data_IF_742127097250
#
_entry.id   IF_742127097250
#
_cell.length_a   1.000
_cell.length_b   1.000
_cell.length_c   1.000
_cell.angle_alpha   90.00
_cell.angle_beta   90.00
_cell.angle_gamma   90.00
#
_symmetry.space_group_name_H-M   'P 1'
#
loop_
_entity.id
_entity.type
_entity.pdbx_description
1 polymer ?
#
# COMPACT_ATOMS: atom_id res chain seq x y z
N UNK A 1 10.00 -21.66 8.23
CA UNK A 1 10.17 -21.07 7.39
C UNK A 1 10.29 -21.70 5.89
N UNK A 2 9.45 -21.96 5.00
CA UNK A 2 9.61 -23.09 4.12
C UNK A 2 9.61 -21.69 2.35
N UNK A 3 10.55 -22.41 1.26
CA UNK A 3 10.99 -21.29 0.16
C UNK A 3 10.57 -22.06 -0.72
N UNK A 4 9.58 -21.43 -1.80
CA UNK A 4 9.18 -22.24 -2.83
C UNK A 4 9.88 -21.27 -3.86
N UNK A 5 10.16 -21.93 -4.58
CA UNK A 5 10.97 -20.82 -5.78
C UNK A 5 9.92 -20.84 -6.76
N UNK A 6 9.52 -19.98 -7.26
CA UNK A 6 8.31 -19.68 -8.52
C UNK A 6 8.63 -17.79 -8.69
N UNK A 7 8.76 -17.91 -10.30
CA UNK A 7 9.07 -16.91 -10.88
C UNK A 7 7.53 -16.49 -11.44
N UNK A 8 7.19 -14.71 -11.76
CA UNK A 8 6.47 -14.48 -12.17
C UNK A 8 6.48 -14.31 -13.96
N UNK A 9 5.77 -14.55 -14.92
CA UNK A 9 5.49 -14.36 -16.05
C UNK A 9 5.62 -13.31 -16.55
N UNK A 10 6.84 -12.76 -17.65
CA UNK A 10 6.90 -11.94 -18.31
C UNK A 10 5.65 -11.83 -19.11
N UNK A 11 5.47 -10.24 -19.44
CA UNK A 11 4.26 -9.91 -20.07
C UNK A 11 4.60 -9.40 -21.21
N UNK A 12 5.97 -8.50 -21.56
CA UNK A 12 7.02 -8.33 -22.63
C UNK A 12 7.56 -9.16 -23.73
N UNK A 13 6.83 -9.94 -24.38
CA UNK A 13 7.81 -10.48 -25.71
C UNK A 13 9.09 -9.82 -26.19
N UNK A 14 9.94 -10.50 -25.41
CA UNK A 14 11.32 -10.31 -25.82
C UNK A 14 12.08 -12.06 -25.90
N UNK A 15 13.03 -11.86 -26.40
CA UNK A 15 14.26 -13.48 -26.37
C UNK A 15 14.39 -13.20 -24.81
N UNK A 16 14.87 -12.39 -24.18
CA UNK A 16 14.93 -12.68 -22.46
C UNK A 16 13.88 -13.38 -21.97
N UNK A 17 12.86 -12.34 -22.16
CA UNK A 17 11.33 -12.91 -21.61
C UNK A 17 11.02 -13.85 -21.79
N UNK A 18 11.48 -14.59 -22.94
CA UNK A 18 10.84 -15.83 -23.16
C UNK A 18 11.82 -16.89 -22.28
N UNK A 19 13.32 -16.51 -22.59
CA UNK A 19 13.66 -17.23 -21.13
C UNK A 19 13.25 -17.30 -19.92
N UNK A 20 12.99 -16.45 -19.55
CA UNK A 20 12.44 -16.24 -18.07
C UNK A 20 11.59 -17.29 -18.15
N UNK A 21 10.27 -17.11 -18.88
CA UNK A 21 9.25 -17.48 -18.87
C UNK A 21 9.18 -19.07 -18.81
N UNK A 22 9.69 -19.44 -19.79
CA UNK A 22 10.57 -20.76 -19.67
C UNK A 22 11.05 -21.54 -18.44
N UNK A 23 11.79 -20.80 -17.65
CA UNK A 23 12.27 -20.77 -16.44
C UNK A 23 11.41 -20.91 -15.49
N UNK A 24 10.33 -19.81 -15.49
CA UNK A 24 8.74 -19.54 -14.77
C UNK A 24 8.09 -20.87 -14.92
N UNK A 25 7.84 -21.54 -16.02
CA UNK A 25 7.28 -22.41 -16.33
C UNK A 25 7.75 -24.06 -15.48
N UNK A 26 8.77 -24.58 -15.51
CA UNK A 26 10.12 -24.72 -14.78
C UNK A 26 9.62 -24.94 -13.63
N UNK A 27 10.12 -23.76 -12.72
CA UNK A 27 9.75 -23.65 -11.53
C UNK A 27 7.25 -24.21 -10.65
N UNK A 28 7.00 -23.55 -11.53
CA UNK A 28 5.64 -23.76 -11.70
C UNK A 28 5.24 -25.39 -11.71
N UNK A 29 6.08 -26.32 -12.74
CA UNK A 29 6.17 -27.26 -12.62
C UNK A 29 6.44 -28.32 -11.79
N UNK A 30 8.05 -27.50 -10.93
CA UNK A 30 8.36 -28.44 -9.39
C UNK A 30 8.02 -27.78 -8.35
N UNK A 31 7.14 -26.83 -8.43
CA UNK A 31 6.45 -26.26 -7.24
C UNK A 31 5.45 -27.32 -6.90
N UNK A 32 4.43 -28.31 -7.25
CA UNK A 32 4.26 -29.53 -7.30
C UNK A 32 4.27 -30.35 -6.06
N UNK A 33 6.04 -31.44 -6.15
CA UNK A 33 6.47 -32.04 -5.22
C UNK A 33 6.52 -31.24 -4.01
N UNK A 34 7.24 -30.03 -4.03
CA UNK A 34 7.45 -29.11 -3.08
C UNK A 34 6.30 -28.69 -2.02
N UNK A 35 4.99 -28.15 -2.52
CA UNK A 35 4.04 -27.96 -2.10
C UNK A 35 3.15 -29.60 -1.74
N UNK A 36 4.05 -30.27 -1.72
CA UNK A 36 3.04 -31.55 -1.35
C UNK A 36 3.95 -32.08 -0.02
N UNK A 37 5.35 -31.78 0.11
CA UNK A 37 6.47 -31.81 0.90
C UNK A 37 6.36 -31.17 2.13
N UNK A 38 5.35 -30.17 1.71
CA UNK A 38 5.34 -28.79 2.82
C UNK A 38 4.09 -29.12 3.39
N UNK A 39 2.87 -29.77 2.38
CA UNK A 39 1.50 -29.78 3.70
C UNK A 39 2.11 -31.07 4.11
N UNK A 40 2.61 -31.91 3.49
CA UNK A 40 2.73 -33.34 4.80
C UNK A 40 3.40 -33.37 5.77
N UNK A 41 4.45 -32.26 5.72
CA UNK A 41 5.48 -32.11 7.10
C UNK A 41 4.55 -31.13 7.82
N UNK A 42 3.82 -29.45 7.45
CA UNK A 42 3.31 -28.99 8.56
C UNK A 42 2.12 -29.85 8.90
N UNK A 43 1.05 -30.15 7.91
CA UNK A 43 -0.23 -30.67 8.03
C UNK A 43 -1.24 -29.99 8.53
N UNK A 44 -1.47 -28.64 7.60
CA UNK A 44 -2.42 -27.32 8.25
C UNK A 44 -3.72 -27.88 8.29
N UNK A 45 -4.49 -26.80 8.97
CA UNK A 45 -6.15 -26.96 9.41
C UNK A 45 -6.38 -25.98 8.52
N UNK A 46 -5.93 -24.87 7.89
CA UNK A 46 -6.38 -24.28 7.15
C UNK A 46 -4.93 -23.69 6.58
N UNK A 47 -5.34 -23.29 4.99
CA UNK A 47 -4.18 -22.29 4.54
C UNK A 47 -4.29 -21.06 3.60
N UNK A 48 -4.15 -20.14 4.08
CA UNK A 48 -4.54 -18.60 3.67
C UNK A 48 -3.40 -18.36 2.73
N UNK A 49 -3.44 -17.52 1.84
CA UNK A 49 -3.18 -17.19 0.74
C UNK A 49 -3.27 -15.62 0.35
N UNK A 50 -2.39 -14.82 0.82
CA UNK A 50 -2.49 -13.13 1.01
C UNK A 50 -2.23 -12.72 -0.66
N UNK A 51 -2.26 -13.56 -2.13
CA UNK A 51 -1.56 -13.18 -2.97
C UNK A 51 -0.02 -13.34 -2.89
N UNK A 52 0.58 -13.01 -4.76
CA UNK A 52 1.87 -13.47 -5.10
C UNK A 52 1.78 -14.78 -5.86
N UNK A 53 2.94 -15.05 -6.66
CA UNK A 53 2.46 -15.93 -6.83
C UNK A 53 3.09 -17.62 -6.54
N UNK A 54 3.38 -17.16 -5.39
CA UNK A 54 3.95 -18.34 -4.21
C UNK A 54 2.77 -18.80 -3.61
N UNK A 55 1.97 -18.15 -3.74
CA UNK A 55 0.49 -18.31 -2.96
C UNK A 55 -0.11 -19.51 -4.15
N UNK A 56 0.05 -18.96 -5.14
CA UNK A 56 -1.14 -19.74 -6.11
C UNK A 56 -0.67 -21.60 -5.89
N UNK A 57 0.60 -21.96 -5.82
CA UNK A 57 0.53 -23.12 -6.08
C UNK A 57 0.30 -23.93 -4.71
N UNK A 58 0.70 -23.65 -3.49
CA UNK A 58 0.48 -24.07 -2.04
C UNK A 58 -1.25 -24.52 -1.71
N UNK A 59 -1.59 -23.07 -1.68
CA UNK A 59 -3.42 -22.90 -2.25
C UNK A 59 -3.65 -24.10 -2.60
N UNK A 60 -3.44 -24.02 -4.02
CA UNK A 60 -4.26 -25.16 -4.74
C UNK A 60 -4.07 -26.35 -4.55
N UNK A 61 -2.65 -26.74 -4.21
CA UNK A 61 -2.22 -28.06 -3.91
C UNK A 61 -3.40 -28.25 -2.37
N UNK A 62 -3.40 -27.72 -1.55
CA UNK A 62 -4.21 -27.13 -0.03
C UNK A 62 -6.16 -27.78 -0.56
N UNK A 63 -6.10 -26.62 -1.44
CA UNK A 63 -8.02 -27.19 -2.22
C UNK A 63 -8.31 -28.26 -2.33
N UNK A 64 -7.17 -28.97 -3.57
CA UNK A 64 -7.29 -30.30 -3.86
C UNK A 64 -7.37 -31.39 -3.24
N UNK A 65 -6.60 -31.18 -1.60
CA UNK A 65 -6.71 -32.33 -0.83
C UNK A 65 -7.91 -31.95 -0.06
N UNK A 66 -8.53 -31.11 0.26
CA UNK A 66 -9.49 -30.79 0.88
C UNK A 66 -9.39 -30.50 2.20
N UNK A 67 -7.88 -29.46 1.97
CA UNK A 67 -7.80 -29.24 3.19
C UNK A 67 -8.25 -27.46 3.16
N UNK A 68 -8.60 -27.02 4.29
CA UNK A 68 -9.78 -25.80 4.28
C UNK A 68 -8.70 -24.40 3.54
N UNK A 69 -9.02 -23.59 2.62
CA UNK A 69 -8.68 -22.41 1.99
C UNK A 69 -9.07 -21.20 1.95
N UNK A 70 -8.29 -20.34 2.34
CA UNK A 70 -8.80 -18.68 2.15
C UNK A 70 -8.16 -18.28 1.10
N UNK A 71 -8.64 -16.96 0.76
CA UNK A 71 -7.23 -16.31 0.20
C UNK A 71 -7.66 -14.88 0.68
N UNK A 72 -7.26 -13.84 0.82
CA UNK A 72 -7.08 -12.49 0.89
C UNK A 72 -6.84 -11.40 -0.49
N UNK A 73 -7.76 -11.13 -0.92
CA UNK A 73 -7.09 -9.92 -2.06
C UNK A 73 -7.39 -8.22 -1.17
N UNK A 74 -6.03 -7.71 -1.25
CA UNK A 74 -5.97 -6.64 -0.63
C UNK A 74 -6.36 -5.45 -1.51
N UNK A 75 -6.42 -5.68 -2.53
CA UNK A 75 -6.41 -4.72 -3.62
C UNK A 75 -8.31 -4.20 -4.35
N UNK A 76 -8.08 -3.07 -4.88
CA UNK A 76 -9.64 -2.68 -5.48
C UNK A 76 -9.46 -3.69 -6.99
N UNK A 77 -7.95 -3.77 -7.25
CA UNK A 77 -8.23 -4.61 -8.58
C UNK A 77 -7.65 -6.31 -8.33
N UNK A 78 -8.32 -7.20 -9.11
CA UNK A 78 -7.80 -8.37 -8.10
C UNK A 78 -6.00 -9.15 -8.87
N UNK A 79 -5.36 -9.28 -8.13
CA UNK A 79 -3.98 -10.05 -8.77
C UNK A 79 -4.63 -11.23 -9.62
N UNK A 80 -3.97 -11.85 -10.72
CA UNK A 80 -3.89 -12.48 -11.65
C UNK A 80 -4.28 -14.11 -10.90
N UNK A 81 -3.27 -14.16 -9.97
CA UNK A 81 -3.62 -15.35 -8.81
C UNK A 81 -4.48 -15.79 -8.11
N UNK A 82 -5.10 -14.29 -7.53
CA UNK A 82 -6.21 -14.54 -6.95
C UNK A 82 -7.44 -14.58 -7.38
N UNK A 83 -7.66 -14.61 -8.71
CA UNK A 83 -8.70 -14.82 -9.49
C UNK A 83 -9.06 -16.01 -10.02
N UNK A 84 -7.83 -16.54 -10.06
CA UNK A 84 -7.23 -18.38 -10.06
C UNK A 84 -7.92 -19.09 -9.14
N UNK A 85 -7.34 -19.05 -8.02
CA UNK A 85 -7.65 -19.26 -6.85
C UNK A 85 -9.24 -19.45 -6.67
N UNK A 86 -9.68 -18.15 -6.53
CA UNK A 86 -11.34 -17.43 -5.87
C UNK A 86 -12.34 -18.81 -6.59
N UNK A 87 -12.33 -19.77 -7.21
CA UNK A 87 -13.05 -20.14 -7.57
C UNK A 87 -12.46 -22.10 -6.86
N UNK A 88 -11.47 -22.00 -6.26
CA UNK A 88 -10.88 -23.40 -6.08
C UNK A 88 -10.82 -23.31 -4.13
N UNK A 89 -10.80 -22.12 -3.72
CA UNK A 89 -10.74 -22.06 -2.36
C UNK A 89 -12.31 -21.90 -1.76
N UNK A 90 -11.96 -22.29 -0.04
CA UNK A 90 -13.55 -22.37 0.41
C UNK A 90 -14.45 -21.06 0.28
N UNK A 91 -13.52 -19.90 1.06
CA UNK A 91 -14.02 -18.65 1.05
C UNK A 91 -13.08 -17.50 0.53
N UNK A 92 -12.95 -16.67 0.23
CA UNK A 92 -12.13 -15.54 -0.46
C UNK A 92 -12.62 -14.20 0.61
N UNK A 93 -11.84 -13.10 0.76
CA UNK A 93 -11.76 -12.16 2.15
C UNK A 93 -11.32 -11.42 0.87
N UNK A 94 -12.16 -10.55 0.58
CA UNK A 94 -11.61 -9.17 -0.15
C UNK A 94 -11.53 -7.77 0.46
N UNK A 95 -10.58 -7.02 0.07
CA UNK A 95 -10.90 -5.33 0.79
C UNK A 95 -11.14 -4.62 0.55
N UNK A 96 -11.67 -4.49 -0.62
CA UNK A 96 -12.49 -3.69 -1.48
C UNK A 96 -13.85 -5.14 -1.82
N UNK A 97 -15.06 -3.39 -1.61
CA UNK A 97 -16.31 -4.13 -2.82
C UNK A 97 -16.02 -4.04 -4.30
N UNK A 98 -14.99 -2.75 -4.85
CA UNK A 98 -14.60 -3.25 -6.42
C UNK A 98 -14.08 -4.68 -7.06
N UNK A 99 -13.06 -5.09 -5.65
CA UNK A 99 -12.94 -6.35 -6.23
C UNK A 99 -13.83 -7.80 -5.98
N UNK A 100 -15.01 -7.58 -5.80
CA UNK A 100 -15.48 -8.86 -5.63
C UNK A 100 -15.87 -9.65 -7.11
N UNK A 101 -16.53 -8.89 -7.92
CA UNK A 101 -17.02 -9.25 -9.31
C UNK A 101 -15.87 -9.74 -10.03
N UNK A 102 -14.92 -9.11 -9.73
CA UNK A 102 -13.75 -9.38 -10.48
C UNK A 102 -12.80 -10.54 -10.08
N UNK A 103 -13.15 -10.89 -8.99
CA UNK A 103 -12.61 -11.92 -8.08
C UNK A 103 -13.51 -12.92 -9.40
N UNK A 104 -14.69 -13.38 -9.59
CA UNK A 104 -15.23 -14.03 -9.91
C UNK A 104 -15.52 -15.37 -9.50
N UNK A 105 -16.01 -14.98 -8.13
CA UNK A 105 -16.49 -16.04 -7.10
C UNK A 105 -17.20 -15.00 -5.83
N UNK A 106 -18.46 -14.49 -6.32
CA UNK A 106 -18.86 -13.29 -5.68
C UNK A 106 -19.79 -14.31 -4.16
N UNK A 107 -20.53 -15.33 -4.67
CA UNK A 107 -21.20 -16.02 -3.71
C UNK A 107 -20.46 -16.65 -2.50
N UNK A 108 -19.21 -16.40 -2.31
CA UNK A 108 -18.51 -17.04 -1.02
C UNK A 108 -17.14 -15.91 -0.99
N UNK A 109 -17.36 -14.80 -1.43
CA UNK A 109 -16.54 -13.47 -0.89
C UNK A 109 -16.89 -12.77 -0.26
N UNK A 110 -16.21 -12.10 0.94
CA UNK A 110 -16.92 -11.36 1.70
C UNK A 110 -15.84 -10.38 1.71
N UNK A 111 -16.46 -8.95 1.69
CA UNK A 111 -15.75 -7.18 1.86
C UNK A 111 -14.89 -7.81 3.51
N UNK A 112 -13.83 -7.75 3.76
CA UNK A 112 -13.63 -7.31 5.03
C UNK A 112 -12.34 -6.16 5.22
N UNK A 113 -12.40 -5.46 4.21
CA UNK A 113 -11.05 -4.91 4.75
C UNK A 113 -9.36 -5.12 4.70
N UNK A 114 -8.54 -4.06 4.61
CA UNK A 114 -7.29 -4.81 4.59
C UNK A 114 -7.31 -4.76 6.25
N UNK A 115 -5.90 -5.81 7.23
CA UNK A 115 -5.60 -5.58 8.37
C UNK A 115 -4.99 -4.38 8.51
N UNK A 116 -5.14 -3.49 9.94
CA UNK A 116 -4.37 -2.38 10.14
C UNK A 116 -3.70 -2.45 11.28
N UNK A 117 -2.45 -2.69 11.29
CA UNK A 117 -1.86 -2.79 12.84
C UNK A 117 -2.43 -2.16 14.10
N UNK A 118 -2.45 -2.54 15.19
CA UNK A 118 -3.22 -2.15 15.82
C UNK A 118 -2.58 -0.31 16.60
N UNK A 119 -1.58 -0.66 16.79
CA UNK A 119 -0.44 0.75 17.12
C UNK A 119 -0.83 1.75 15.83
N UNK A 120 -1.43 1.95 14.73
CA UNK A 120 -1.90 2.95 13.89
C UNK A 120 -3.45 2.96 14.35
N UNK A 121 -4.20 2.30 14.73
CA UNK A 121 -5.70 2.61 15.33
C UNK A 121 -5.67 3.10 16.76
N UNK A 122 -4.31 2.76 17.26
CA UNK A 122 -4.64 3.74 19.43
C UNK A 122 -3.72 5.02 19.03
N UNK A 123 -2.94 5.35 18.36
CA UNK A 123 -1.86 6.41 18.29
C UNK A 123 -2.59 7.55 18.25
N UNK A 124 -2.26 8.34 19.53
CA UNK A 124 -2.96 9.25 20.12
C UNK A 124 -2.06 10.46 18.85
N UNK A 125 -2.93 11.46 18.67
CA UNK A 125 -2.83 12.68 17.61
C UNK A 125 -1.83 13.39 18.09
N UNK A 126 -2.42 14.00 19.38
CA UNK A 126 -2.00 15.40 20.31
C UNK A 126 -0.46 14.96 20.79
N UNK A 127 -0.52 13.47 21.34
CA UNK A 127 0.93 13.37 21.77
C UNK A 127 2.08 13.08 20.73
N UNK A 128 1.77 12.42 19.57
CA UNK A 128 2.47 13.10 18.42
C UNK A 128 2.54 13.55 17.76
N UNK A 129 2.17 15.31 17.89
CA UNK A 129 2.53 16.32 17.34
C UNK A 129 3.15 17.00 18.58
N UNK A 130 2.35 16.29 20.11
CA UNK A 130 3.69 17.08 20.71
C UNK A 130 5.08 16.73 20.71
N UNK A 131 5.42 15.33 20.31
CA UNK A 131 6.08 14.92 20.58
C UNK A 131 7.29 14.85 19.14
N UNK A 132 6.82 15.33 17.93
CA UNK A 132 7.25 16.70 17.27
C UNK A 132 7.70 17.80 16.99
N UNK A 133 7.30 18.42 18.56
CA UNK A 133 7.35 19.90 18.61
C UNK A 133 6.62 20.66 17.03
N UNK A 134 5.13 20.04 17.03
CA UNK A 134 4.59 20.18 15.63
C UNK A 134 3.79 21.98 15.89
N UNK A 135 3.48 21.87 16.85
CA UNK A 135 2.48 23.45 17.38
C UNK A 135 1.52 23.36 16.33
N UNK A 136 1.05 24.74 15.80
CA UNK A 136 0.37 24.74 15.23
C UNK A 136 0.64 24.69 13.48
N UNK A 137 1.83 24.05 13.05
CA UNK A 137 2.11 23.78 11.78
C UNK A 137 1.29 23.31 11.05
N UNK A 138 0.86 22.78 9.81
CA UNK A 138 0.82 21.65 8.93
C UNK A 138 1.85 20.86 8.92
N UNK A 139 1.38 19.32 9.48
CA UNK A 139 2.74 18.30 9.26
C UNK A 139 1.85 17.66 7.69
N UNK A 140 2.97 17.72 7.32
CA UNK A 140 3.00 16.67 5.89
C UNK A 140 3.78 15.78 5.58
N UNK A 141 3.49 14.60 5.87
CA UNK A 141 4.30 13.38 5.81
C UNK A 141 4.34 13.00 4.29
N UNK A 142 5.68 12.96 3.47
CA UNK A 142 5.66 12.36 2.44
C UNK A 142 7.07 10.70 2.47
N UNK A 143 6.37 9.61 1.32
CA UNK A 143 7.13 8.74 1.32
C UNK A 143 6.62 7.97 0.18
N UNK A 144 7.99 7.38 -0.42
CA UNK A 144 7.76 6.42 -1.70
C UNK A 144 8.05 4.86 -1.40
N UNK A 145 7.63 4.31 0.13
CA UNK A 145 8.25 3.05 0.15
C UNK A 145 9.89 3.03 1.09
N UNK A 146 9.50 1.54 1.16
CA UNK A 146 10.96 1.10 2.01
C UNK A 146 11.71 1.49 1.42
N UNK A 147 11.75 1.50 -0.22
CA UNK A 147 13.12 1.63 -1.08
C UNK A 147 13.18 2.60 -1.97
N UNK A 148 11.95 3.48 -1.47
CA UNK A 148 12.39 4.90 -1.94
C UNK A 148 11.34 4.82 -3.33
N UNK A 149 10.61 5.93 -4.06
CA UNK A 149 10.48 6.19 -6.09
C UNK A 149 11.20 7.48 -5.97
N UNK A 150 12.51 7.41 -6.85
CA UNK A 150 12.98 8.25 -7.17
C UNK A 150 12.09 9.48 -7.82
N UNK A 151 10.65 9.34 -8.17
CA UNK A 151 9.88 10.82 -9.22
C UNK A 151 9.57 10.89 -7.71
N UNK A 152 8.99 10.38 -6.65
CA UNK A 152 8.38 10.95 -5.71
C UNK A 152 9.34 11.85 -5.14
N UNK A 153 10.65 11.62 -4.66
CA UNK A 153 11.96 12.17 -4.37
C UNK A 153 12.23 13.40 -4.94
N UNK A 154 12.04 13.40 -6.38
CA UNK A 154 12.13 14.86 -7.35
C UNK A 154 11.81 15.79 -6.94
N UNK A 155 10.22 15.32 -7.00
CA UNK A 155 8.95 16.04 -6.71
C UNK A 155 8.44 16.63 -5.44
N UNK A 156 9.26 16.27 -4.91
CA UNK A 156 9.15 16.67 -2.99
C UNK A 156 10.52 17.20 -2.70
N UNK A 157 11.33 17.49 -3.13
CA UNK A 157 12.48 18.20 -3.33
C UNK A 157 11.72 19.50 -3.80
N UNK A 158 11.52 19.70 -5.23
CA UNK A 158 10.60 21.02 -5.88
C UNK A 158 9.67 21.36 -4.55
N UNK A 159 8.92 20.93 -3.67
CA UNK A 159 7.83 20.76 -2.52
C UNK A 159 8.71 21.93 -1.68
N UNK A 160 9.45 20.82 -1.13
CA UNK A 160 10.40 21.51 -0.01
C UNK A 160 11.51 22.37 -0.15
N UNK A 161 11.85 23.04 -1.48
CA UNK A 161 12.57 24.19 -1.67
C UNK A 161 11.36 25.25 -1.33
N UNK A 162 9.96 24.94 -2.23
CA UNK A 162 9.16 26.46 -2.47
C UNK A 162 8.88 26.23 -1.08
N UNK A 163 8.35 25.18 -0.22
CA UNK A 163 8.09 25.36 1.37
C UNK A 163 8.92 26.85 2.19
N UNK A 164 11.08 26.26 1.62
CA UNK A 164 11.47 27.54 2.51
C UNK A 164 11.55 28.67 1.72
N UNK A 165 10.97 28.58 -0.03
CA UNK A 165 10.68 30.12 0.23
C UNK A 165 9.58 30.95 0.30
N UNK A 166 8.83 30.58 0.65
CA UNK A 166 7.76 31.11 1.12
C UNK A 166 6.87 30.99 2.30
N UNK A 167 8.42 30.47 3.54
CA UNK A 167 8.04 30.56 5.00
C UNK A 167 6.83 29.96 4.92
N UNK A 168 6.47 28.61 4.57
CA UNK A 168 5.73 28.12 5.11
C UNK A 168 4.94 27.87 6.25
N UNK A 169 3.66 27.85 7.23
CA UNK A 169 3.66 27.38 8.32
C UNK A 169 3.85 25.92 7.88
N UNK A 170 4.72 25.21 8.37
CA UNK A 170 4.19 23.78 7.38
C UNK A 170 5.48 22.60 8.54
N UNK A 171 5.40 21.92 9.36
CA UNK A 171 6.68 20.33 9.64
C UNK A 171 6.41 19.62 8.41
N UNK A 172 7.50 19.34 7.30
CA UNK A 172 7.12 18.28 6.37
C UNK A 172 8.51 17.15 6.87
N UNK A 173 7.97 16.18 6.85
CA UNK A 173 8.64 15.18 7.37
C UNK A 173 8.59 13.89 5.84
N UNK A 174 10.07 13.85 5.45
CA UNK A 174 10.36 13.05 4.05
C UNK A 174 10.60 11.86 4.84
N UNK A 175 10.95 10.81 3.87
CA UNK A 175 11.56 9.53 3.68
C UNK A 175 11.83 9.12 2.33
N UNK A 176 12.76 9.55 2.07
CA UNK A 176 13.65 8.72 0.54
C UNK A 176 13.67 8.05 0.38
N UNK A 177 13.49 6.56 1.22
CA UNK A 177 14.07 5.45 0.96
C UNK A 177 15.40 5.31 0.65
N UNK A 178 15.68 3.80 1.14
CA UNK A 178 17.02 3.27 1.09
C UNK A 178 17.72 3.55 -0.12
N UNK A 179 17.13 3.79 -1.24
CA UNK A 179 18.04 4.05 -2.80
C UNK A 179 17.93 5.42 -3.02
N UNK A 180 17.21 6.28 -2.18
CA UNK A 180 16.87 7.85 -2.74
C UNK A 180 17.80 8.54 -1.99
N UNK A 181 18.73 8.06 -0.69
CA UNK A 181 19.28 8.82 0.19
C UNK A 181 20.45 9.60 -0.90
N UNK A 182 20.89 8.82 -1.36
CA UNK A 182 22.05 9.97 -2.47
C UNK A 182 21.33 10.99 -3.19
N UNK A 183 20.59 10.77 -4.20
CA UNK A 183 19.75 11.32 -4.84
C UNK A 183 19.05 12.84 -4.00
N UNK A 184 18.48 12.84 -2.96
CA UNK A 184 17.69 13.35 -2.19
C UNK A 184 18.70 14.38 -1.88
N UNK A 185 19.83 14.05 -1.12
CA UNK A 185 21.36 15.00 -0.81
C UNK A 185 21.92 15.52 -2.05
N UNK A 186 22.07 15.28 -3.24
CA UNK A 186 22.26 15.53 -4.07
C UNK A 186 20.71 16.96 -5.02
N UNK A 187 19.92 16.57 -4.72
CA UNK A 187 18.62 17.64 -4.67
C UNK A 187 18.42 19.17 -3.75
N UNK A 188 18.82 18.57 -2.33
CA UNK A 188 18.97 19.61 -1.16
C UNK A 188 20.01 20.25 -1.67
N UNK A 189 20.86 20.03 -2.33
CA UNK A 189 22.32 20.56 -2.93
C UNK A 189 22.05 21.76 -4.13
N UNK A 190 21.26 21.38 -4.94
CA UNK A 190 21.05 21.80 -6.17
C UNK A 190 19.62 22.77 -5.83
N UNK A 191 18.77 22.58 -5.52
CA UNK A 191 17.53 23.48 -4.81
C UNK A 191 17.94 23.93 -3.62
N UNK A 192 19.12 24.53 -2.67
CA UNK A 192 19.17 25.05 -2.03
C UNK A 192 18.62 25.27 -0.87
N UNK A 193 17.76 24.01 -0.64
CA UNK A 193 17.50 23.48 1.11
C UNK A 193 17.96 22.87 1.41
N UNK A 194 17.57 22.58 2.94
CA UNK A 194 18.59 21.60 3.91
C UNK A 194 17.49 21.42 4.95
N UNK A 195 17.98 20.06 5.53
CA UNK A 195 16.65 19.87 6.84
C UNK A 195 17.11 20.89 7.81
N UNK A 196 16.15 21.28 9.05
CA UNK A 196 15.80 21.99 9.74
C UNK A 196 14.61 21.22 10.96
N UNK A 197 14.38 22.73 11.48
CA UNK A 197 13.24 22.59 12.28
C UNK A 197 11.81 22.71 11.40
N UNK A 198 11.59 22.96 10.55
CA UNK A 198 10.82 22.90 9.27
C UNK A 198 10.18 21.74 8.59
N UNK A 199 11.64 21.09 8.31
CA UNK A 199 12.11 19.83 7.39
C UNK A 199 12.88 18.90 8.03
N UNK A 200 12.36 17.63 8.13
CA UNK A 200 12.78 16.45 8.48
C UNK A 200 13.13 15.37 7.45
N UNK A 201 14.31 15.39 7.32
CA UNK A 201 14.93 14.03 6.09
C UNK A 201 15.35 12.95 6.39
N UNK A 202 14.66 11.29 6.49
CA UNK A 202 15.13 10.70 6.75
C UNK A 202 15.03 9.02 5.58
N UNK A 203 15.84 8.25 5.88
CA UNK A 203 15.89 7.27 4.85
C UNK A 203 14.85 6.07 5.29
N UNK A 204 14.33 6.02 6.36
CA UNK A 204 13.25 5.34 6.22
C UNK A 204 12.13 5.73 8.03
N UNK A 205 11.14 5.17 8.11
CA UNK A 205 10.11 5.56 8.88
C UNK A 205 9.69 4.57 9.82
N UNK A 206 10.78 4.46 11.11
CA UNK A 206 10.68 3.32 11.99
C UNK A 206 8.85 3.55 12.85
N UNK A 207 8.60 5.06 13.11
CA UNK A 207 7.32 5.37 14.05
C UNK A 207 5.97 5.79 12.97
N UNK A 208 5.84 4.56 12.24
CA UNK A 208 5.07 5.42 10.72
C UNK A 208 3.52 5.77 11.46
N UNK A 209 3.02 4.58 12.34
CA UNK A 209 1.76 4.93 13.02
C UNK A 209 1.40 6.56 13.92
N UNK A 210 2.94 6.60 14.43
CA UNK A 210 2.87 8.35 15.57
C UNK A 210 2.42 9.05 14.49
N UNK A 211 3.38 9.04 13.36
CA UNK A 211 3.44 10.12 12.21
C UNK A 211 2.34 10.29 11.39
N UNK A 212 1.54 9.20 10.87
CA UNK A 212 0.44 9.11 10.46
C UNK A 212 -0.81 9.95 11.05
N UNK A 213 -0.64 9.70 12.43
CA UNK A 213 -1.41 10.33 13.36
C UNK A 213 -1.28 11.79 13.58
N UNK A 214 0.08 12.43 13.85
CA UNK A 214 0.44 14.07 13.87
C UNK A 214 0.05 14.53 12.22
N UNK A 215 0.02 13.77 11.47
CA UNK A 215 0.62 14.34 9.88
C UNK A 215 -0.99 15.23 9.92
N UNK A 216 -1.02 15.86 8.65
CA UNK A 216 -2.25 16.96 8.33
C UNK A 216 -2.35 16.00 6.15
N UNK A 217 -1.50 15.79 5.91
CA UNK A 217 -1.57 15.67 4.64
C UNK A 217 -0.72 14.49 4.31
N UNK A 218 -0.55 13.74 3.79
CA UNK A 218 0.08 12.59 3.35
C UNK A 218 0.62 12.45 1.44
N UNK A 219 1.67 12.74 1.23
CA UNK A 219 2.31 12.21 -0.10
C UNK A 219 2.65 10.68 -0.15
N UNK A 220 2.15 10.07 -1.22
CA UNK A 220 2.52 8.60 -0.90
C UNK A 220 1.95 7.76 -2.19
N UNK A 221 2.80 6.30 -2.43
CA UNK A 221 2.56 5.63 -3.35
C UNK A 221 0.61 5.05 -2.51
N UNK A 222 0.45 4.93 -3.52
CA UNK A 222 -1.56 3.81 -3.53
C UNK A 222 -1.18 2.27 -3.60
N UNK A 223 0.10 2.33 -2.45
CA UNK A 223 -0.37 0.56 -1.67
C UNK A 223 -1.47 0.39 -0.56
N UNK A 224 -2.04 -0.64 -1.28
CA UNK A 224 -3.21 -1.12 -0.29
C UNK A 224 -3.15 -1.07 1.27
N UNK A 225 -1.98 -1.03 1.99
CA UNK A 225 -1.62 -1.30 3.20
C UNK A 225 -1.58 0.19 3.88
N UNK A 226 -1.11 1.14 2.45
CA UNK A 226 -0.73 2.67 2.94
C UNK A 226 -2.46 3.18 2.70
N UNK A 227 -2.90 2.78 1.91
CA UNK A 227 -4.42 3.44 1.88
C UNK A 227 -5.23 2.69 3.50
N UNK A 228 -5.35 1.89 3.40
CA UNK A 228 -6.34 1.09 4.54
C UNK A 228 -5.34 1.68 6.11
N UNK A 229 -4.20 2.53 5.95
CA UNK A 229 -3.67 2.89 7.19
C UNK A 229 -4.38 4.50 7.16
N UNK A 230 -4.36 4.86 5.95
CA UNK A 230 -4.68 6.57 5.74
C UNK A 230 -6.10 6.68 6.00
N UNK A 231 -7.11 5.52 5.68
CA UNK A 231 -8.41 5.64 5.82
C UNK A 231 -8.73 5.27 7.40
N UNK A 232 -7.81 4.46 8.01
CA UNK A 232 -8.28 4.39 9.68
C UNK A 232 -7.94 5.34 10.56
N UNK A 233 -6.83 6.47 10.05
CA UNK A 233 -6.33 7.36 11.07
C UNK A 233 -7.54 8.65 10.19
N UNK A 234 -7.98 8.49 9.24
CA UNK A 234 -8.72 9.74 8.40
C UNK A 234 -7.53 10.95 7.98
N UNK A 235 -6.63 10.49 7.07
CA UNK A 235 -5.57 11.64 6.85
C UNK A 235 -5.78 11.80 4.87
N UNK A 236 -6.14 13.41 5.14
CA UNK A 236 -5.77 13.57 3.74
C UNK A 236 -4.67 13.24 2.63
N UNK A 237 -5.06 12.73 1.55
CA UNK A 237 -3.60 12.45 0.86
C UNK A 237 -3.37 13.28 -0.41
N UNK A 238 -2.25 13.21 -1.06
CA UNK A 238 -2.04 13.23 -2.65
C UNK A 238 -1.32 11.82 -2.84
N UNK A 239 -2.04 11.05 -3.64
CA UNK A 239 -1.73 9.66 -4.10
C UNK A 239 -0.65 9.75 -5.44
N UNK A 240 0.26 8.95 -5.39
CA UNK A 240 1.35 8.96 -6.88
C UNK A 240 1.69 7.39 -7.03
N UNK A 241 0.10 6.48 -7.87
CA UNK A 241 0.21 5.33 -7.74
C UNK A 241 1.90 4.92 -8.93
N UNK A 242 2.13 3.83 -8.10
CA UNK A 242 3.56 3.14 -9.22
C UNK A 242 3.16 2.47 -10.78
N UNK A 243 3.57 3.17 -11.59
CA UNK A 243 3.53 2.49 -12.51
C UNK A 243 4.05 1.04 -12.93
N UNK A 244 5.12 0.50 -12.09
CA UNK A 244 5.70 -0.98 -12.21
C UNK A 244 5.20 -1.72 -11.44
N UNK A 245 3.82 -1.71 -11.47
CA UNK A 245 3.05 -2.42 -10.24
C UNK A 245 2.16 -3.29 -11.24
N UNK A 246 1.53 -4.83 -10.85
CA UNK A 246 1.34 -5.51 -11.80
C UNK A 246 -0.77 -5.43 -12.02
N UNK A 247 -1.46 -5.18 -12.87
CA UNK A 247 -2.12 -4.71 -13.55
C UNK A 247 -2.24 -3.15 -12.82
N UNK A 248 -1.37 -2.30 -12.97
CA UNK A 248 -2.14 -0.95 -12.68
C UNK A 248 -2.74 -1.02 -11.39
N UNK A 249 -2.94 -2.18 -10.15
CA UNK A 249 -3.46 -2.30 -8.85
C UNK A 249 -3.52 -0.97 -8.53
N UNK A 250 -2.29 -0.40 -8.09
CA UNK A 250 -1.87 1.11 -7.27
C UNK A 250 -2.74 2.28 -7.52
N UNK A 251 -3.28 2.06 -9.14
CA UNK A 251 -3.97 3.34 -9.59
C UNK A 251 -5.66 3.01 -9.25
N UNK A 252 -5.80 1.64 -9.65
CA UNK A 252 -7.02 1.70 -9.23
C UNK A 252 -7.21 1.57 -7.66
N UNK A 253 -6.97 1.55 -6.71
CA UNK A 253 -6.70 1.67 -4.85
C UNK A 253 -6.73 3.00 -4.86
N UNK A 254 -5.80 4.00 -5.73
CA UNK A 254 -5.99 5.47 -5.73
C UNK A 254 -7.30 5.81 -5.57
N UNK A 255 -8.03 5.54 -7.15
CA UNK A 255 -9.15 5.93 -7.38
C UNK A 255 -10.32 5.93 -6.60
N UNK A 256 -10.50 4.64 -6.07
CA UNK A 256 -11.39 4.52 -4.80
C UNK A 256 -11.42 6.12 -3.85
N UNK A 257 -10.64 6.32 -3.25
CA UNK A 257 -9.89 7.14 -2.26
C UNK A 257 -9.88 8.84 -3.04
N UNK A 258 -10.24 8.71 -4.14
CA UNK A 258 -10.38 10.02 -5.45
C UNK A 258 -12.19 10.29 -5.34
N UNK A 259 -12.57 8.89 -5.73
CA UNK A 259 -14.08 8.89 -5.47
C UNK A 259 -14.69 9.46 -4.54
N UNK A 260 -14.27 8.90 -3.17
CA UNK A 260 -14.62 9.48 -1.54
C UNK A 260 -14.30 10.91 -2.05
N UNK A 261 -13.38 11.73 -2.49
CA UNK A 261 -13.23 13.02 -2.07
C UNK A 261 -12.27 13.37 -0.84
N UNK A 262 -11.11 11.67 -0.65
CA UNK A 262 -10.58 11.53 0.37
C UNK A 262 -9.00 12.34 -0.09
N UNK A 263 -8.81 11.80 -1.48
CA UNK A 263 -7.48 12.06 -2.12
C UNK A 263 -7.54 12.92 -3.28
N UNK A 264 -5.92 13.70 -3.54
CA UNK A 264 -5.95 13.87 -4.93
C UNK A 264 -4.93 12.85 -5.85
N UNK A 265 -5.31 12.37 -6.75
CA UNK A 265 -4.63 11.49 -7.47
C UNK A 265 -3.93 12.40 -8.59
N UNK A 266 -2.37 11.85 -8.57
CA UNK A 266 -1.64 12.20 -9.56
C UNK A 266 -0.68 11.29 -10.33
N UNK A 267 -1.27 10.60 -11.50
CA UNK A 267 -0.46 9.51 -11.55
C UNK A 267 1.26 10.05 -12.35
N UNK A 268 1.60 9.71 -12.24
CA UNK A 268 3.37 9.53 -12.31
C UNK A 268 3.77 9.86 -13.69
N UNK A 269 3.65 9.62 -14.99
CA UNK A 269 3.58 10.13 -16.04
C UNK A 269 3.13 11.49 -16.32
N UNK A 270 2.26 12.22 -15.51
CA UNK A 270 1.69 13.57 -15.19
C UNK A 270 2.26 14.76 -14.21
N UNK A 271 3.01 14.03 -13.48
CA UNK A 271 3.83 14.31 -12.09
C UNK A 271 4.71 15.49 -12.33
N UNK A 272 5.13 16.14 -11.76
CA UNK A 272 5.69 17.43 -12.26
C UNK A 272 6.12 18.05 -10.68
N UNK A 273 7.21 19.06 -10.90
CA UNK A 273 7.57 19.64 -9.29
C UNK A 273 6.28 20.55 -9.15
N UNK A 274 6.03 21.69 -10.06
CA UNK A 274 5.31 22.54 -10.00
C UNK A 274 3.85 21.84 -9.60
N UNK A 275 3.21 20.56 -10.65
CA UNK A 275 1.97 20.18 -10.53
C UNK A 275 1.69 19.79 -8.90
N UNK A 276 2.67 19.33 -8.27
CA UNK A 276 3.00 18.92 -6.76
C UNK A 276 2.58 19.88 -6.04
N UNK A 277 3.63 21.18 -6.03
CA UNK A 277 3.63 22.29 -6.00
C UNK A 277 2.04 23.02 -5.59
N UNK A 278 1.61 23.18 -6.82
CA UNK A 278 0.46 24.09 -6.70
C UNK A 278 -0.87 22.92 -6.50
N UNK A 279 -0.76 21.73 -6.44
CA UNK A 279 -1.84 21.00 -5.40
C UNK A 279 -1.67 20.69 -4.13
N UNK A 280 -0.41 20.70 -3.79
CA UNK A 280 -0.39 21.12 -1.82
C UNK A 280 -0.66 22.70 -1.96
N UNK A 281 0.00 23.76 -2.50
CA UNK A 281 -0.36 24.96 -2.28
C UNK A 281 -2.37 25.36 -2.27
N UNK A 282 -3.28 24.20 -3.21
CA UNK A 282 -4.47 24.76 -3.19
C UNK A 282 -4.88 24.22 -2.09
N UNK A 283 -4.32 22.68 -1.73
CA UNK A 283 -5.43 22.36 -0.54
C UNK A 283 -4.86 22.87 1.03
N UNK A 284 -3.21 23.25 0.88
CA UNK A 284 -3.00 24.16 1.82
C UNK A 284 -3.69 25.60 2.27
N UNK A 285 -4.32 26.36 1.22
CA UNK A 285 -5.58 27.42 1.32
C UNK A 285 -6.42 27.24 1.24
N UNK A 286 -6.94 26.47 1.02
CA UNK A 286 -8.49 25.92 1.29
C UNK A 286 -8.97 25.81 2.69
N UNK A 287 -9.59 26.43 3.08
CA UNK A 287 -10.15 26.09 4.81
C UNK A 287 -11.06 25.04 4.60
N UNK A 288 -10.77 24.35 5.71
CA UNK A 288 -11.30 22.80 6.73
C UNK A 288 -10.85 21.97 4.97
N UNK A 289 -9.99 22.03 4.30
CA UNK A 289 -10.06 21.38 2.88
C UNK A 289 -9.67 19.78 3.27
N UNK A 290 -7.91 19.50 3.88
CA UNK A 290 -7.68 18.89 4.75
C UNK A 290 -8.47 18.06 5.41
N UNK A 291 -9.48 18.55 6.50
CA UNK A 291 -10.25 18.46 8.03
C UNK A 291 -11.62 17.61 6.85
N UNK A 292 -11.95 18.01 5.62
CA UNK A 292 -13.31 17.25 4.50
C UNK A 292 -12.73 15.88 4.09
N UNK A 293 -11.23 16.10 3.23
CA UNK A 293 -10.76 14.96 3.03
C UNK A 293 -10.43 13.87 4.12
N UNK A 294 -10.05 14.41 4.71
CA UNK A 294 -9.63 13.24 6.48
C UNK A 294 -10.84 12.37 6.65
N UNK A 295 -11.84 13.20 7.18
CA UNK A 295 -13.15 12.80 7.03
C UNK A 295 -13.53 11.89 6.15
N UNK A 296 -13.87 12.01 4.87
CA UNK A 296 -13.98 11.07 3.59
C UNK A 296 -13.33 10.05 3.65
N UNK A 297 -11.77 9.82 4.40
CA UNK A 297 -10.82 8.84 4.23
C UNK A 297 -11.55 7.75 5.01
N UNK A 298 -11.73 8.47 6.58
CA UNK A 298 -12.38 7.87 7.30
C UNK A 298 -13.72 6.96 7.19
N UNK A 299 -14.01 7.07 6.35
CA UNK A 299 -15.81 6.51 6.14
C UNK A 299 -15.29 5.32 4.99
N UNK A 300 -14.42 5.41 4.45
CA UNK A 300 -13.83 4.18 3.89
C UNK A 300 -13.20 3.09 4.59
N UNK A 301 -12.74 3.38 5.68
CA UNK A 301 -11.58 2.51 6.81
C UNK A 301 -12.53 1.65 7.42
N UNK A 302 -11.89 0.17 7.37
CA UNK A 302 -12.81 -0.68 8.29
C UNK A 302 -11.56 -1.18 9.56
N UNK A 303 -12.00 -0.20 10.51
CA UNK A 303 -11.08 -1.14 12.22
C UNK A 303 -10.71 -2.21 12.54
N UNK A 304 -12.06 -2.54 11.92
CA UNK A 304 -12.65 -3.97 12.06
C UNK A 304 -12.14 -4.99 11.66
N UNK A 305 -11.18 -4.51 10.60
CA UNK A 305 -10.68 -5.63 9.37
C UNK A 305 -10.09 -6.75 10.06
N UNK A 306 -9.45 -6.94 11.16
CA UNK A 306 -8.61 -8.37 11.23
C UNK A 306 -9.58 -9.03 12.07
N UNK A 307 -10.47 -8.55 12.97
CA UNK A 307 -11.55 -8.86 14.21
C UNK A 307 -12.41 -9.75 12.65
N UNK A 308 -13.01 -9.04 11.49
CA UNK A 308 -14.04 -10.03 10.79
C UNK A 308 -13.26 -10.73 10.08
N UNK A 309 -12.06 -10.71 9.81
CA UNK A 309 -11.00 -11.89 9.28
C UNK A 309 -10.52 -13.13 10.23
N UNK A 310 -10.20 -12.71 11.38
CA UNK A 310 -10.17 -13.95 12.20
C UNK A 310 -11.60 -14.90 12.72
N UNK A 311 -13.06 -14.14 12.60
CA UNK A 311 -13.90 -14.56 13.04
C UNK A 311 -14.34 -16.04 12.06
N UNK A 312 -13.86 -15.10 10.24
CA UNK A 312 -14.68 -16.07 8.99
C UNK A 312 -13.45 -16.72 8.79
N UNK A 313 -12.39 -16.84 9.21
CA UNK A 313 -11.00 -17.97 9.32
C UNK A 313 -11.56 -19.27 10.23
N UNK A 314 -11.97 -18.64 11.63
CA UNK A 314 -12.04 -20.02 12.21
C UNK A 314 -13.55 -20.48 12.39
N UNK A 315 -14.63 -19.44 11.67
CA UNK A 315 -15.79 -20.26 11.14
C UNK A 315 -15.51 -21.48 10.18
N UNK A 316 -14.62 -21.23 9.17
CA UNK A 316 -13.98 -21.98 8.44
C UNK A 316 -13.22 -23.12 8.80
N UNK A 317 -12.56 -23.12 10.13
CA UNK A 317 -12.11 -24.03 10.32
C UNK A 317 -12.56 -24.69 11.45
N UNK A 318 -13.86 -24.20 12.03
CA UNK A 318 -14.85 -25.29 13.42
C UNK A 318 -15.92 -25.94 12.56
N UNK A 319 -16.29 -25.30 11.28
CA UNK A 319 -17.44 -25.55 11.18
C UNK A 319 -17.18 -26.56 9.75
#
# INVERSE_FOLDING_TARGET
FHHIEINGFQRHLSLENIGRNIVAIWHLALSGPRTRKILNEVKPDLVIGCGGYVSGPIVRAAARRGIKTAIHEQNAFPGVTNKLLAKEVNIVLAASADAVEKLGAPEKTTVVGNPVRPEVLTADRAAARAKLNAGNRTVILSFGGSLGADRINQVVADLCAWEKQTHRNVLHLHATGSRGVKLFEGLEKEKGFAPGENLVVTEYINNMPQLLAAADLVIARSGALTLAELEAVGRASVLIPSPNVAENHQYYNALELQKAGAAVVIEEKNLTGDGLVKTVETLLTSPGKLAEMGANAKTLGNPHSLDLITEKLLKLVNG
#
